data_IF_866997818280
#
_entry.id   IF_866997818280
#
_cell.length_a   1.000
_cell.length_b   1.000
_cell.length_c   1.000
_cell.angle_alpha   90.00
_cell.angle_beta   90.00
_cell.angle_gamma   90.00
#
_symmetry.space_group_name_H-M   'P 1'
#
loop_
_entity.id
_entity.type
_entity.pdbx_description
1 polymer ?
#
# COMPACT_ATOMS: atom_id res chain seq x y z
N UNK A 1 4.34 -1.51 5.12
CA UNK A 1 3.22 -2.76 4.91
C UNK A 1 3.10 -3.06 3.63
N UNK A 2 3.27 -3.75 2.76
CA UNK A 2 3.16 -4.19 1.45
C UNK A 2 1.78 -4.41 0.95
N UNK A 3 0.87 -5.40 1.56
CA UNK A 3 -0.31 -5.70 1.35
C UNK A 3 -1.83 -5.40 2.44
N UNK A 4 -1.33 -4.24 3.31
CA UNK A 4 -1.94 -3.56 4.56
C UNK A 4 -2.09 -4.49 5.53
N UNK A 5 -3.14 -4.24 6.11
CA UNK A 5 -2.74 -4.93 7.79
C UNK A 5 -3.07 -6.47 7.68
N UNK A 6 -3.59 -6.93 6.46
CA UNK A 6 -3.65 -8.72 6.19
C UNK A 6 -2.32 -9.35 5.86
N UNK A 7 -1.40 -8.62 4.96
CA UNK A 7 -0.67 -9.33 4.21
C UNK A 7 0.82 -9.39 5.46
N UNK A 8 1.53 -9.98 4.55
CA UNK A 8 3.18 -9.81 5.65
C UNK A 8 3.58 -8.90 6.29
N UNK A 9 4.38 -8.43 7.33
CA UNK A 9 4.98 -7.57 8.31
C UNK A 9 6.51 -7.92 7.76
N UNK A 10 7.07 -6.99 7.54
CA UNK A 10 8.28 -7.01 7.52
C UNK A 10 9.08 -5.91 8.14
N UNK A 11 10.41 -6.37 8.63
CA UNK A 11 11.22 -5.34 9.60
C UNK A 11 12.61 -4.51 8.26
N UNK A 12 12.37 -3.74 8.16
CA UNK A 12 13.36 -3.35 6.65
C UNK A 12 14.70 -3.03 7.63
N UNK A 13 16.17 -3.49 7.01
CA UNK A 13 17.11 -3.41 7.34
C UNK A 13 17.96 -2.18 6.80
N UNK A 14 19.51 -2.03 6.70
CA UNK A 14 19.83 -1.07 6.04
C UNK A 14 20.30 -1.48 4.43
N UNK A 15 20.51 -2.86 4.34
CA UNK A 15 20.71 -3.57 3.79
C UNK A 15 19.24 -3.59 2.55
N UNK A 16 18.04 -2.88 3.28
CA UNK A 16 16.71 -2.60 2.14
C UNK A 16 17.47 -1.88 1.05
N UNK A 17 18.13 -0.48 1.57
CA UNK A 17 17.95 0.88 0.82
C UNK A 17 18.95 0.30 -0.29
N UNK A 18 20.11 -0.44 -0.12
CA UNK A 18 21.32 -1.26 -0.84
C UNK A 18 20.71 -1.89 -2.27
N UNK A 19 19.70 -2.52 -2.21
CA UNK A 19 18.53 -3.46 -2.94
C UNK A 19 17.64 -2.49 -3.82
N UNK A 20 17.66 -1.31 -2.94
CA UNK A 20 16.73 -0.27 -3.76
C UNK A 20 17.99 1.08 -4.75
N UNK A 21 18.99 0.91 -4.43
CA UNK A 21 20.06 1.81 -4.57
C UNK A 21 20.24 1.08 -6.41
N UNK A 22 19.81 -0.25 -6.48
CA UNK A 22 19.83 -0.53 -7.82
C UNK A 22 18.57 -0.75 -8.58
N UNK A 23 17.72 -0.69 -7.88
CA UNK A 23 15.77 -0.19 -9.19
C UNK A 23 15.08 -0.44 -7.50
N UNK A 24 14.59 1.10 -7.32
CA UNK A 24 13.86 1.71 -6.61
C UNK A 24 12.69 1.32 -6.11
N UNK A 25 12.26 0.00 -5.83
CA UNK A 25 11.25 -0.49 -5.53
C UNK A 25 10.97 -1.51 -4.55
N UNK A 26 10.05 -1.62 -3.84
CA UNK A 26 9.67 -2.19 -2.75
C UNK A 26 9.33 -3.83 -3.32
N UNK A 27 8.62 -3.95 -4.14
CA UNK A 27 8.48 -5.21 -4.68
C UNK A 27 9.86 -5.77 -5.16
N UNK A 28 10.88 -4.94 -5.43
CA UNK A 28 11.85 -5.30 -6.03
C UNK A 28 12.57 -6.14 -5.40
N UNK A 29 12.86 -5.21 -3.99
CA UNK A 29 13.87 -5.58 -3.37
C UNK A 29 13.41 -6.92 -2.32
N UNK A 30 12.06 -6.81 -2.38
CA UNK A 30 11.53 -7.93 -1.87
C UNK A 30 11.68 -9.14 -2.21
N UNK A 31 11.66 -9.35 -3.31
CA UNK A 31 11.83 -10.46 -4.52
C UNK A 31 13.07 -11.22 -4.56
N UNK A 32 14.26 -10.02 -4.79
CA UNK A 32 15.25 -10.38 -4.48
C UNK A 32 15.94 -10.99 -3.47
N UNK A 33 15.42 -10.52 -1.82
CA UNK A 33 15.96 -10.34 -0.44
C UNK A 33 15.29 -12.16 -0.22
N UNK A 34 14.21 -12.09 -1.04
CA UNK A 34 13.08 -13.02 -0.74
C UNK A 34 13.91 -14.93 -1.26
N UNK A 35 14.01 -14.35 -2.81
CA UNK A 35 14.48 -15.23 -3.49
C UNK A 35 16.17 -15.79 -3.03
N UNK A 36 16.74 -15.05 -2.53
CA UNK A 36 18.50 -15.61 -1.89
C UNK A 36 18.01 -15.89 -0.26
N UNK A 37 17.31 -15.74 0.57
CA UNK A 37 16.74 -16.76 1.18
C UNK A 37 16.08 -18.42 0.68
N UNK A 38 15.29 -18.38 -0.05
CA UNK A 38 14.72 -19.62 -0.62
C UNK A 38 16.08 -20.36 -0.80
N UNK A 39 16.96 -19.68 -1.67
CA UNK A 39 18.29 -19.73 -1.96
C UNK A 39 19.13 -20.82 -0.93
N UNK A 40 19.23 -20.33 0.12
CA UNK A 40 20.18 -20.30 1.29
C UNK A 40 19.08 -21.56 2.36
N UNK A 41 18.03 -22.41 1.67
CA UNK A 41 17.12 -23.34 2.08
C UNK A 41 16.18 -22.51 3.38
N UNK A 42 16.14 -21.15 3.44
CA UNK A 42 14.63 -20.49 4.19
C UNK A 42 13.60 -21.05 3.70
N UNK A 43 12.21 -20.64 4.50
CA UNK A 43 10.94 -20.94 4.35
C UNK A 43 10.22 -19.73 3.51
N UNK A 44 9.29 -20.45 2.84
CA UNK A 44 8.32 -19.17 2.78
C UNK A 44 8.32 -17.78 4.40
N UNK A 45 7.11 -17.26 3.21
CA UNK A 45 7.06 -16.31 4.28
C UNK A 45 5.94 -16.64 5.16
N UNK A 46 5.98 -16.58 6.36
CA UNK A 46 5.23 -16.57 7.51
C UNK A 46 3.85 -16.43 7.58
N UNK A 47 3.13 -14.97 7.06
CA UNK A 47 2.11 -14.91 6.30
C UNK A 47 1.54 -15.11 5.05
N UNK A 48 0.57 -15.59 4.92
CA UNK A 48 0.93 -15.32 3.39
C UNK A 48 0.32 -14.45 2.39
N UNK A 49 0.39 -13.90 1.53
CA UNK A 49 -0.43 -13.14 0.64
C UNK A 49 -2.04 -13.07 0.77
N UNK A 50 -2.58 -11.89 0.39
CA UNK A 50 -3.65 -11.68 0.32
C UNK A 50 -4.27 -11.98 -1.01
N UNK A 51 -5.13 -13.46 -1.38
CA UNK A 51 -4.59 -13.28 -2.65
C UNK A 51 -6.27 -12.73 -3.28
N UNK A 52 -7.70 -12.53 -2.39
CA UNK A 52 -8.59 -12.19 -2.93
C UNK A 52 -8.56 -10.10 -3.01
N UNK A 53 -7.17 -9.42 -3.02
CA UNK A 53 -7.51 -8.56 -3.10
C UNK A 53 -7.92 -7.70 -4.48
N UNK A 54 -9.14 -6.74 -4.57
CA UNK A 54 -9.03 -6.12 -5.35
C UNK A 54 -8.72 -5.08 -5.24
N UNK A 55 -8.05 -4.53 -6.78
CA UNK A 55 -7.38 -2.93 -6.78
C UNK A 55 -8.64 -2.34 -7.70
N UNK A 56 -8.02 -0.98 -7.48
CA UNK A 56 -8.86 0.24 -8.26
C UNK A 56 -8.00 0.59 -9.50
N UNK A 57 -9.17 0.54 -10.52
CA UNK A 57 -9.10 1.00 -11.73
C UNK A 57 -8.39 2.38 -11.86
N UNK A 58 -7.87 3.22 -12.74
CA UNK A 58 -7.16 4.27 -12.71
C UNK A 58 -8.59 5.43 -12.71
N UNK A 59 -9.67 5.73 -13.00
CA UNK A 59 -10.60 6.41 -12.70
C UNK A 59 -10.92 5.98 -11.50
N UNK A 60 -11.18 5.35 -10.75
CA UNK A 60 -11.95 5.13 -9.01
C UNK A 60 -10.18 5.48 -8.48
N UNK A 61 -9.08 5.11 -8.98
CA UNK A 61 -7.82 5.82 -8.01
C UNK A 61 -8.17 7.42 -8.31
N UNK A 62 -8.38 7.85 -9.04
CA UNK A 62 -8.47 9.39 -9.22
C UNK A 62 -9.30 9.81 -8.66
N UNK A 63 -10.75 8.82 -8.44
CA UNK A 63 -11.86 9.48 -7.91
C UNK A 63 -11.94 9.31 -6.09
N UNK A 64 -10.40 8.19 -5.74
CA UNK A 64 -10.08 8.15 -4.08
C UNK A 64 -9.77 9.20 -3.77
N UNK A 65 -8.79 10.14 -4.72
CA UNK A 65 -7.85 11.22 -4.81
C UNK A 65 -8.68 12.68 -4.38
N UNK A 66 -9.74 12.55 -5.07
CA UNK A 66 -10.22 13.97 -5.43
C UNK A 66 -11.49 13.73 -4.06
N UNK A 67 -11.52 12.39 -3.62
CA UNK A 67 -12.53 12.49 -2.64
C UNK A 67 -12.18 12.44 -1.44
N UNK A 68 -10.71 11.75 -1.31
CA UNK A 68 -9.74 12.89 0.32
C UNK A 68 -9.45 13.87 -0.24
N UNK A 69 -9.44 14.82 -1.04
CA UNK A 69 -9.23 16.23 -1.61
C UNK A 69 -10.33 17.12 -0.54
N UNK A 70 -11.90 16.19 -0.94
CA UNK A 70 -12.78 17.18 -0.56
C UNK A 70 -13.02 17.07 0.95
N UNK A 71 -12.36 15.99 1.23
CA UNK A 71 -12.78 15.66 2.84
C UNK A 71 -11.30 16.55 3.59
N UNK A 72 -10.17 16.83 2.37
CA UNK A 72 -9.32 18.14 3.39
C UNK A 72 -8.26 17.17 3.75
N UNK A 73 -8.16 15.83 3.60
CA UNK A 73 -6.94 14.95 3.71
C UNK A 73 -5.87 14.91 2.92
N UNK A 74 -6.13 15.34 1.71
CA UNK A 74 -4.78 15.25 0.47
C UNK A 74 -4.99 16.62 -0.26
N UNK A 75 -3.51 16.96 -0.48
CA UNK A 75 -3.32 18.36 -1.31
C UNK A 75 -2.68 18.01 -2.65
N UNK A 76 -2.50 16.74 -2.75
CA UNK A 76 -1.85 16.15 -4.08
C UNK A 76 -2.53 16.38 -5.75
N UNK A 77 -1.63 15.84 -6.82
CA UNK A 77 -2.43 16.01 -8.15
C UNK A 77 -3.24 14.87 -8.05
N UNK A 78 -4.54 14.85 -8.89
CA UNK A 78 -5.76 13.71 -8.94
C UNK A 78 -4.79 13.39 -9.96
N UNK A 79 -3.73 12.74 -10.14
CA UNK A 79 -3.03 11.85 -11.17
C UNK A 79 -3.24 10.59 -11.10
N UNK A 80 -4.11 9.54 -10.22
CA UNK A 80 -4.02 8.44 -10.53
C UNK A 80 -3.19 7.26 -9.83
N UNK A 81 -1.48 8.07 -9.37
CA UNK A 81 -0.82 7.56 -8.67
C UNK A 81 -1.18 7.55 -7.16
N UNK A 82 -0.74 6.47 -6.47
CA UNK A 82 -1.15 6.11 -5.54
C UNK A 82 -0.10 5.97 -4.71
N UNK A 83 0.80 7.20 -4.25
CA UNK A 83 2.05 7.61 -3.81
C UNK A 83 2.16 7.51 -2.35
N UNK A 84 3.17 7.88 -1.45
CA UNK A 84 2.86 7.89 -0.03
C UNK A 84 1.77 8.86 0.21
N UNK A 85 1.73 9.95 -0.27
CA UNK A 85 0.86 11.14 0.07
C UNK A 85 -0.72 10.35 -0.11
N UNK A 86 -1.30 10.36 -1.04
CA UNK A 86 -2.33 9.64 -0.88
C UNK A 86 -2.34 8.15 -0.16
N UNK A 87 -1.60 7.47 0.12
CA UNK A 87 -1.74 6.46 1.21
C UNK A 87 -1.81 7.26 2.53
N UNK A 88 -1.16 8.02 3.50
CA UNK A 88 -1.29 8.55 4.36
C UNK A 88 -2.45 9.63 4.21
N UNK A 89 -2.66 10.47 2.91
CA UNK A 89 -4.07 10.70 3.34
C UNK A 89 -5.10 9.38 3.77
N UNK A 90 -5.19 8.47 2.96
CA UNK A 90 -5.85 6.95 2.82
C UNK A 90 -6.07 6.62 4.48
N UNK A 91 -4.96 6.62 5.20
CA UNK A 91 -4.98 6.13 6.48
C UNK A 91 -5.08 7.63 7.55
N UNK A 92 -5.05 8.84 7.42
CA UNK A 92 -5.95 9.53 8.28
C UNK A 92 -7.62 9.34 7.92
N UNK A 93 -8.05 9.09 6.88
CA UNK A 93 -9.61 8.52 6.58
C UNK A 93 -9.98 7.45 7.64
N UNK A 94 -8.96 6.34 7.54
CA UNK A 94 -9.03 5.44 8.44
C UNK A 94 -8.95 5.39 9.94
N UNK A 95 -8.33 6.12 10.08
CA UNK A 95 -8.34 6.50 11.60
C UNK A 95 -9.72 7.66 11.96
N UNK A 96 -9.87 8.19 10.97
CA UNK A 96 -10.74 9.05 11.65
C UNK A 96 -12.60 8.17 11.71
N UNK A 97 -12.41 7.15 11.21
CA UNK A 97 -13.61 6.10 11.26
C UNK A 97 -13.36 4.68 12.30
N UNK A 98 -11.84 4.69 12.94
CA UNK A 98 -11.89 4.18 13.85
C UNK A 98 -11.13 2.94 13.56
N UNK A 99 -11.02 2.16 12.15
CA UNK A 99 -10.12 1.59 11.43
C UNK A 99 -8.80 1.36 11.61
N UNK A 100 -8.06 0.13 11.43
CA UNK A 100 -6.48 0.01 11.10
C UNK A 100 -6.01 1.43 9.97
N UNK A 101 -5.50 2.05 10.56
CA UNK A 101 -4.86 3.21 9.52
C UNK A 101 -3.44 2.43 8.54
N UNK A 102 -3.48 1.43 7.79
CA UNK A 102 -2.31 1.10 7.03
C UNK A 102 -2.47 1.72 5.96
N UNK A 103 -3.43 2.96 5.82
CA UNK A 103 -3.08 3.41 4.02
C UNK A 103 -3.11 2.37 2.50
N UNK A 104 -3.63 1.17 2.98
CA UNK A 104 -3.51 0.39 1.92
C UNK A 104 -4.71 0.51 0.92
N UNK A 105 -4.69 1.37 -0.24
CA UNK A 105 -5.47 1.58 -1.16
C UNK A 105 -6.25 0.66 -1.87
N UNK A 106 -7.24 -0.41 -1.60
CA UNK A 106 -7.97 -1.10 -2.45
C UNK A 106 -9.20 -0.98 -3.34
N UNK A 107 -9.91 -1.36 -3.80
CA UNK A 107 -11.15 -1.54 -4.32
C UNK A 107 -12.17 -0.94 -3.31
N UNK A 108 -12.02 -1.96 -2.31
CA UNK A 108 -13.01 -1.15 -0.87
C UNK A 108 -12.85 0.64 -0.58
N UNK A 109 -11.76 0.68 -0.70
CA UNK A 109 -10.86 2.20 -0.48
C UNK A 109 -12.26 3.17 -1.16
N UNK A 110 -12.58 2.87 -2.56
CA UNK A 110 -13.42 3.84 -3.68
C UNK A 110 -14.61 3.78 -2.53
N UNK A 111 -15.06 2.66 -2.81
CA UNK A 111 -16.30 2.24 -2.10
C UNK A 111 -16.50 2.84 -0.38
N UNK A 112 -15.95 2.52 0.06
CA UNK A 112 -16.21 3.79 1.33
C UNK A 112 -16.03 5.06 1.46
N UNK A 113 -14.98 5.42 0.12
CA UNK A 113 -14.81 7.13 0.06
C UNK A 113 -16.48 7.31 -0.61
N UNK A 114 -16.87 6.84 -1.77
CA UNK A 114 -18.31 6.98 -2.16
C UNK A 114 -19.50 7.04 -1.16
N UNK A 115 -19.04 6.09 -0.54
CA UNK A 115 -19.99 6.04 0.90
C UNK A 115 -20.25 7.35 1.82
N UNK A 116 -19.49 8.34 1.71
CA UNK A 116 -19.38 9.08 2.72
C UNK A 116 -19.63 10.79 1.68
N UNK A 117 -19.52 10.74 1.08
CA UNK A 117 -21.09 11.69 -0.07
C UNK A 117 -21.89 12.05 0.68
#
# INVERSE_FOLDING_TARGET
>A
MPAGKSGPKFLMTANYLVLKGYNFSDSYAMAVAHLTDRLKGGGSFATPWPRSTAFPDLAQRKAIQQALGSLGLYSGAVDGRLGPVTQAAYARFQAARGEVADGFVTRAAYEALAATR
#
